data_IF_470305142867
#
_entry.id   IF_470305142867
#
_cell.length_a   1.000
_cell.length_b   1.000
_cell.length_c   1.000
_cell.angle_alpha   90.00
_cell.angle_beta   90.00
_cell.angle_gamma   90.00
#
_symmetry.space_group_name_H-M   'P 1'
#
loop_
_entity.id
_entity.type
_entity.pdbx_description
1 polymer ?
#
# COMPACT_ATOMS: atom_id res chain seq x y z
N UNK A 1 0.92 2.23 -23.74
CA UNK A 1 0.61 1.55 -22.62
C UNK A 1 0.24 -0.04 -23.33
N UNK A 2 1.52 -0.69 -22.52
CA UNK A 2 0.99 -2.15 -23.34
C UNK A 2 -0.23 -3.14 -22.29
N UNK A 3 -0.91 -3.08 -23.32
CA UNK A 3 -2.27 -4.39 -22.09
C UNK A 3 -1.95 -5.50 -22.08
N UNK A 4 -0.70 -5.91 -21.82
CA UNK A 4 -0.42 -7.08 -22.29
C UNK A 4 0.94 -7.01 -20.79
N UNK A 5 0.61 -6.57 -20.24
CA UNK A 5 1.19 -6.73 -18.91
C UNK A 5 0.34 -7.34 -18.02
N UNK A 6 0.47 -8.83 -17.93
CA UNK A 6 0.40 -10.02 -17.20
C UNK A 6 1.30 -10.34 -16.02
N UNK A 7 1.56 -9.41 -14.67
CA UNK A 7 2.60 -10.53 -14.10
C UNK A 7 1.84 -11.33 -13.46
N UNK A 8 2.96 -12.36 -13.78
CA UNK A 8 2.58 -13.65 -13.06
C UNK A 8 2.30 -13.53 -11.30
N UNK A 9 2.50 -12.59 -10.99
CA UNK A 9 2.66 -12.07 -9.22
C UNK A 9 1.42 -12.13 -8.61
N UNK A 10 0.95 -12.45 -7.27
CA UNK A 10 -0.69 -11.93 -7.22
C UNK A 10 -0.73 -10.89 -6.24
N UNK A 11 0.72 -10.72 -6.00
CA UNK A 11 0.71 -9.33 -4.62
C UNK A 11 -0.56 -8.43 -4.88
N UNK A 12 -0.02 -7.30 -6.07
CA UNK A 12 -0.75 -6.56 -6.41
C UNK A 12 -2.03 -6.24 -6.09
N UNK A 13 -2.89 -7.94 -6.75
CA UNK A 13 -4.18 -8.14 -6.99
C UNK A 13 -4.42 -8.14 -5.44
N UNK A 14 -3.63 -8.82 -4.21
CA UNK A 14 -4.27 -8.94 -2.98
C UNK A 14 -4.15 -7.61 -2.74
N UNK A 15 -3.44 -6.81 -2.41
CA UNK A 15 -3.57 -5.13 -1.93
C UNK A 15 -4.58 -4.86 -2.43
N UNK A 16 -5.11 -5.04 -4.16
CA UNK A 16 -6.07 -4.25 -4.30
C UNK A 16 -7.48 -4.43 -3.71
N UNK A 17 -7.64 -5.90 -3.35
CA UNK A 17 -8.33 -6.20 -3.03
C UNK A 17 -8.99 -6.10 -1.49
N UNK A 18 -7.76 -6.44 -0.70
CA UNK A 18 -7.80 -5.59 0.43
C UNK A 18 -8.61 -3.95 0.81
N UNK A 19 -8.06 -3.13 -0.33
CA UNK A 19 -8.69 -1.76 -0.36
C UNK A 19 -10.35 -1.70 -1.12
N UNK A 20 -10.67 -2.75 -2.07
CA UNK A 20 -11.47 -1.93 -3.10
C UNK A 20 -12.28 -3.53 -3.50
N UNK A 21 -12.37 -4.79 -2.88
CA UNK A 21 -13.20 -5.45 -3.33
C UNK A 21 -14.49 -5.39 -3.03
N UNK A 22 -15.23 -5.67 -3.42
CA UNK A 22 -16.76 -5.37 -3.53
C UNK A 22 -17.49 -5.71 -2.61
N UNK A 23 -18.02 -4.78 -1.71
CA UNK A 23 -18.70 -5.39 -0.35
C UNK A 23 -20.36 -5.47 -0.79
N UNK A 24 -20.79 -6.35 0.27
CA UNK A 24 -22.47 -7.05 -0.12
C UNK A 24 -22.71 -7.99 -1.20
N UNK A 25 -22.09 -8.28 -2.18
CA UNK A 25 -22.16 -8.73 -2.90
C UNK A 25 -22.11 -10.43 -3.05
N UNK A 26 -22.19 -11.33 -2.03
CA UNK A 26 -21.93 -12.25 -1.98
C UNK A 26 -20.68 -13.41 -1.82
N UNK A 27 -20.14 -12.60 -2.47
CA UNK A 27 -18.71 -13.39 -3.27
C UNK A 27 -17.57 -13.19 -2.48
N UNK A 28 -16.46 -14.02 -2.18
CA UNK A 28 -15.80 -13.99 -1.84
C UNK A 28 -15.18 -12.91 -0.83
N UNK A 29 -14.05 -12.12 -0.90
CA UNK A 29 -14.16 -11.17 0.59
C UNK A 29 -14.79 -9.54 0.50
N UNK A 30 -14.83 -9.06 1.43
CA UNK A 30 -15.33 -7.54 1.28
C UNK A 30 -13.53 -6.62 1.65
N UNK A 31 -13.88 -5.96 0.89
CA UNK A 31 -12.42 -4.22 0.49
C UNK A 31 -12.94 -3.36 2.01
N UNK A 32 -11.81 -2.76 2.35
CA UNK A 32 -12.13 -2.00 3.57
C UNK A 32 -13.28 -0.56 2.36
N UNK A 33 -12.98 -0.25 1.52
CA UNK A 33 -13.86 0.56 0.84
C UNK A 33 -14.60 0.36 -0.49
N UNK A 34 -14.56 -0.80 -0.49
CA UNK A 34 -15.34 -1.60 -1.37
C UNK A 34 -16.78 -1.24 -2.02
N UNK A 35 -17.48 -0.38 -1.13
CA UNK A 35 -18.89 0.56 -1.61
C UNK A 35 -19.52 -0.92 -1.37
N UNK A 36 -20.72 -0.98 -1.56
CA UNK A 36 -21.78 -1.39 -1.20
C UNK A 36 -22.77 -2.38 -2.07
N UNK A 37 -23.08 -3.48 -2.58
CA UNK A 37 -23.22 -4.09 -4.25
C UNK A 37 -23.05 -3.60 -5.31
N UNK A 38 -21.51 -3.00 -5.47
CA UNK A 38 -21.36 -2.67 -6.49
C UNK A 38 -21.48 -1.25 -6.53
N UNK A 39 -22.42 -0.49 -5.90
CA UNK A 39 -22.77 0.82 -5.96
C UNK A 39 -21.54 1.36 -4.77
N UNK A 40 -21.33 2.76 -5.37
CA UNK A 40 -20.02 3.75 -4.73
C UNK A 40 -18.93 2.36 -4.88
N UNK A 41 -17.98 2.75 -3.22
CA UNK A 41 -16.39 2.56 -3.44
C UNK A 41 -15.21 3.14 -3.96
N UNK A 42 -14.32 2.67 -3.48
CA UNK A 42 -13.30 3.77 -3.51
C UNK A 42 -12.93 2.87 -5.21
N UNK A 43 -12.31 3.63 -6.45
CA UNK A 43 -12.12 3.21 -7.77
C UNK A 43 -9.97 3.04 -7.46
N UNK A 44 -9.49 2.01 -7.98
CA UNK A 44 -8.12 2.07 -8.12
C UNK A 44 -7.64 2.15 -9.40
N UNK A 45 -6.63 2.55 -9.73
CA UNK A 45 -5.86 2.92 -10.73
C UNK A 45 -4.77 1.88 -10.49
N UNK A 46 -4.98 1.50 -11.29
CA UNK A 46 -3.74 0.31 -11.51
C UNK A 46 -1.98 0.69 -11.96
N UNK A 47 -1.48 1.06 -11.52
CA UNK A 47 0.13 1.36 -12.15
C UNK A 47 0.79 0.08 -11.72
N UNK A 48 0.99 -0.33 -12.80
CA UNK A 48 2.34 -1.62 -12.67
C UNK A 48 3.69 -1.26 -12.72
N UNK A 49 4.64 -1.69 -11.77
CA UNK A 49 5.67 -1.29 -11.33
C UNK A 49 6.96 -2.19 -11.32
N UNK A 50 6.04 -3.86 -10.95
CA UNK A 50 7.24 -5.23 -11.36
C UNK A 50 6.80 -5.92 -11.94
N UNK A 51 7.33 -6.73 -12.65
CA UNK A 51 7.33 -7.98 -13.78
C UNK A 51 7.82 -9.04 -12.70
N UNK A 52 7.19 -9.70 -12.34
CA UNK A 52 7.57 -10.71 -11.15
C UNK A 52 8.04 -10.36 -9.57
N UNK A 53 9.11 -10.29 -9.50
CA UNK A 53 10.06 -9.99 -8.65
C UNK A 53 11.13 -8.84 -9.10
N UNK A 54 11.07 -8.45 -10.24
CA UNK A 54 12.15 -7.43 -10.88
C UNK A 54 11.16 -6.33 -10.66
N UNK A 55 11.71 -5.26 -9.93
CA UNK A 55 11.28 -3.86 -10.21
C UNK A 55 11.55 -3.11 -11.64
N UNK A 56 10.75 -2.24 -11.89
CA UNK A 56 11.13 -1.13 -12.51
C UNK A 56 12.20 -0.22 -12.47
N UNK A 57 12.68 0.42 -13.68
CA UNK A 57 13.55 1.83 -13.04
C UNK A 57 12.91 2.62 -12.57
N UNK A 58 13.62 3.51 -11.63
CA UNK A 58 13.13 4.55 -10.78
C UNK A 58 12.56 5.24 -11.39
N UNK A 59 13.08 5.70 -12.71
CA UNK A 59 12.38 6.54 -13.98
C UNK A 59 10.84 5.90 -14.15
N UNK A 60 10.62 4.71 -14.14
CA UNK A 60 9.38 3.89 -14.06
C UNK A 60 8.97 4.30 -13.39
N UNK A 61 8.95 4.26 -12.02
CA UNK A 61 8.47 4.80 -10.80
C UNK A 61 7.62 6.21 -10.68
N UNK A 62 8.88 6.71 -11.17
CA UNK A 62 8.41 8.28 -11.48
C UNK A 62 7.29 8.61 -12.09
N UNK A 63 7.22 8.04 -13.30
CA UNK A 63 6.59 8.21 -14.54
C UNK A 63 5.25 7.73 -13.96
N UNK A 64 5.07 6.99 -12.99
CA UNK A 64 3.65 6.07 -12.87
C UNK A 64 2.94 6.85 -11.83
N UNK A 65 3.83 7.47 -10.53
CA UNK A 65 3.08 8.57 -9.97
C UNK A 65 2.96 9.89 -10.45
N UNK A 66 3.81 10.10 -11.48
CA UNK A 66 3.34 11.28 -12.22
C UNK A 66 1.87 10.94 -13.14
N UNK A 67 1.61 10.02 -12.99
CA UNK A 67 0.39 9.72 -14.38
C UNK A 67 -0.89 10.09 -13.67
N UNK A 68 -0.15 8.84 -12.34
CA UNK A 68 -1.29 9.21 -10.87
C UNK A 68 -1.67 10.33 -10.90
N UNK A 69 -0.98 11.00 -10.45
CA UNK A 69 -1.28 12.49 -10.26
C UNK A 69 -2.15 13.42 -11.59
N UNK A 70 -1.63 13.38 -12.41
CA UNK A 70 -2.31 13.82 -13.73
C UNK A 70 -3.61 13.00 -13.68
N UNK A 71 -3.61 12.13 -13.69
CA UNK A 71 -5.53 11.49 -13.93
C UNK A 71 -6.01 11.44 -12.45
N UNK A 72 -6.35 12.55 -11.42
CA UNK A 72 -6.85 12.51 -10.68
C UNK A 72 -6.72 11.73 -9.33
N UNK A 73 -5.70 10.78 -9.08
CA UNK A 73 -5.54 9.68 -7.71
C UNK A 73 -5.20 10.74 -6.97
N UNK A 74 -6.05 9.93 -5.51
CA UNK A 74 -5.81 11.01 -4.16
C UNK A 74 -4.95 10.73 -3.23
N UNK A 75 -5.18 9.21 -3.80
CA UNK A 75 -3.99 8.93 -2.51
C UNK A 75 -3.20 7.81 -3.26
N UNK A 76 -1.60 7.54 -2.63
CA UNK A 76 -0.66 6.58 -3.55
C UNK A 76 -0.98 5.66 -2.56
N UNK A 77 -0.95 4.34 -3.52
CA UNK A 77 -0.63 3.05 -1.89
C UNK A 77 0.66 2.61 -2.30
N UNK A 78 1.38 2.31 -1.34
CA UNK A 78 2.81 1.51 -2.19
C UNK A 78 3.60 0.72 -1.03
N UNK A 79 2.98 -0.68 -1.68
CA UNK A 79 3.47 -1.98 -0.65
C UNK A 79 4.40 -2.34 -1.12
N UNK A 80 5.53 -1.47 -1.52
CA UNK A 80 6.63 -1.80 -1.89
C UNK A 80 7.93 -0.47 -0.72
N UNK A 81 8.88 -0.92 -1.07
CA UNK A 81 10.13 0.21 -0.56
C UNK A 81 11.38 -0.39 -0.92
N UNK A 82 12.63 0.18 -0.37
CA UNK A 82 13.79 -0.09 -0.18
C UNK A 82 13.95 -0.82 1.16
N UNK A 83 15.11 -1.72 1.17
CA UNK A 83 15.40 -2.19 2.65
C UNK A 83 15.84 -1.19 3.52
N UNK A 84 15.60 -1.67 4.29
CA UNK A 84 16.22 -0.55 5.93
C UNK A 84 17.35 -0.72 5.99
N UNK A 85 17.75 0.89 6.38
CA UNK A 85 19.04 1.52 5.95
C UNK A 85 20.09 1.21 4.46
N UNK A 86 19.45 1.07 3.49
CA UNK A 86 19.68 2.03 2.13
C UNK A 86 19.95 2.88 2.54
N UNK A 87 19.94 3.65 2.56
CA UNK A 87 19.92 5.12 2.90
C UNK A 87 20.18 5.32 4.56
N UNK A 88 21.32 6.49 4.73
CA UNK A 88 21.88 6.41 6.12
C UNK A 88 20.99 7.80 6.38
N UNK A 89 19.70 8.42 5.49
CA UNK A 89 18.88 9.14 6.16
C UNK A 89 18.25 10.03 5.16
N UNK A 90 17.36 11.35 5.15
CA UNK A 90 16.74 11.70 4.01
C UNK A 90 17.50 12.63 3.00
N UNK A 91 18.79 12.94 3.57
CA UNK A 91 19.44 13.64 1.98
C UNK A 91 20.02 12.76 1.16
N UNK A 92 20.28 11.04 1.35
CA UNK A 92 20.91 11.06 0.35
C UNK A 92 19.46 9.89 0.06
N UNK A 93 18.31 9.99 0.44
CA UNK A 93 17.53 9.58 -0.86
C UNK A 93 16.86 10.51 -1.39
N UNK A 94 17.04 11.82 -0.93
CA UNK A 94 16.52 13.25 -1.98
C UNK A 94 17.63 13.22 -3.02
N UNK A 95 18.85 13.05 -2.54
CA UNK A 95 19.85 13.92 -3.59
C UNK A 95 20.52 13.04 -4.11
N UNK A 96 20.33 11.11 -3.63
CA UNK A 96 20.83 10.59 -4.07
C UNK A 96 19.81 10.03 -5.62
N UNK A 97 20.50 8.29 -5.62
CA UNK A 97 19.77 8.01 -6.62
C UNK A 97 18.49 8.16 -6.85
N UNK A 98 17.85 7.88 -5.69
CA UNK A 98 16.62 8.01 -6.02
C UNK A 98 15.46 9.74 -5.63
N UNK A 99 16.26 10.34 -5.81
CA UNK A 99 16.03 12.02 -5.85
C UNK A 99 14.88 12.47 -7.58
N UNK A 100 15.04 11.52 -7.86
CA UNK A 100 14.19 11.40 -9.39
C UNK A 100 12.38 10.74 -8.55
N UNK A 101 12.71 9.60 -8.20
CA UNK A 101 11.40 9.13 -7.12
C UNK A 101 10.93 9.92 -6.43
N UNK A 102 11.82 10.84 -5.27
CA UNK A 102 11.87 11.81 -4.73
C UNK A 102 10.85 12.77 -5.54
N UNK A 103 11.11 13.48 -6.10
CA UNK A 103 10.69 14.78 -7.22
C UNK A 103 8.90 14.02 -7.79
N UNK A 104 9.33 13.03 -7.62
CA UNK A 104 7.54 12.66 -8.34
C UNK A 104 6.72 12.51 -7.33
N UNK A 105 7.32 12.11 -6.11
CA UNK A 105 5.89 11.92 -5.09
C UNK A 105 5.95 13.29 -4.42
N UNK A 106 6.93 14.21 -4.66
CA UNK A 106 6.52 15.45 -4.36
C UNK A 106 5.51 16.52 -5.45
N UNK A 107 5.52 15.81 -6.58
CA UNK A 107 4.58 16.43 -7.39
C UNK A 107 3.37 15.84 -7.10
N UNK A 108 3.70 14.57 -6.87
CA UNK A 108 2.03 14.18 -6.58
C UNK A 108 1.58 14.73 -5.13
N UNK A 109 2.10 14.75 -3.87
CA UNK A 109 1.84 15.54 -3.02
C UNK A 109 1.28 17.07 -3.00
N UNK A 110 1.97 17.44 -3.90
CA UNK A 110 1.55 18.75 -3.98
C UNK A 110 -0.04 19.20 -5.14
N UNK A 111 -0.25 17.95 -5.99
CA UNK A 111 -1.25 17.66 -6.37
C UNK A 111 -2.60 17.60 -6.23
N UNK A 112 -3.70 19.06 -6.08
CA UNK A 112 -4.89 18.55 -5.64
C UNK A 112 -5.83 18.04 -6.18
N UNK A 113 -6.36 17.04 -6.51
CA UNK A 113 -7.70 16.12 -6.78
C UNK A 113 -8.26 16.09 -6.15
N UNK A 114 -8.59 16.42 -4.92
CA UNK A 114 -9.72 16.24 -3.88
C UNK A 114 -10.31 17.74 -3.04
N UNK A 115 -11.51 18.09 -3.10
CA UNK A 115 -11.25 19.67 -2.02
C UNK A 115 -11.16 18.98 -0.86
N UNK A 116 -11.30 17.68 0.13
CA UNK A 116 -11.27 17.60 1.21
C UNK A 116 -9.56 17.69 1.71
N UNK A 117 -9.30 17.48 0.82
CA UNK A 117 -7.23 17.81 0.67
C UNK A 117 -6.36 19.28 0.13
N UNK A 118 -5.26 19.64 0.61
CA UNK A 118 -4.37 20.21 -0.26
C UNK A 118 -3.31 19.63 -1.05
N UNK A 119 -3.76 18.48 -1.29
CA UNK A 119 -2.75 17.88 -2.15
C UNK A 119 -3.38 16.22 -1.73
N UNK A 120 -2.27 15.19 -2.46
CA UNK A 120 -2.08 14.09 -2.14
C UNK A 120 -1.85 12.92 -1.09
N UNK A 121 -2.13 11.97 -0.56
CA UNK A 121 -1.28 11.15 0.51
C UNK A 121 -0.64 10.53 -0.16
N UNK A 122 0.38 9.85 0.27
CA UNK A 122 1.20 8.97 0.27
C UNK A 122 1.40 7.81 1.14
N UNK A 123 1.06 6.64 1.04
CA UNK A 123 1.06 5.52 2.09
C UNK A 123 1.89 4.09 1.65
N UNK A 124 2.98 3.70 2.54
CA UNK A 124 3.99 3.33 2.09
C UNK A 124 4.03 1.55 3.04
N UNK A 125 4.12 0.88 3.09
CA UNK A 125 4.39 -0.13 3.69
C UNK A 125 6.04 -0.53 4.69
N UNK A 126 5.84 -0.32 5.45
CA UNK A 126 7.21 0.02 6.37
C UNK A 126 8.55 -0.70 6.59
N UNK A 127 7.93 -2.13 5.90
CA UNK A 127 9.59 -2.92 5.78
C UNK A 127 8.86 -4.38 6.61
N UNK A 128 9.49 -5.40 6.19
CA UNK A 128 8.98 -6.79 6.29
C UNK A 128 10.55 -7.58 7.36
N UNK A 129 11.80 -6.93 7.57
CA UNK A 129 13.13 -7.29 8.39
C UNK A 129 13.05 -7.00 9.78
N UNK A 130 12.18 -6.52 10.34
CA UNK A 130 11.68 -6.82 11.84
C UNK A 130 12.93 -5.65 12.33
N UNK A 131 13.14 -4.38 11.45
CA UNK A 131 14.49 -3.32 11.90
C UNK A 131 13.99 -2.47 12.81
N UNK A 132 14.37 -1.86 13.91
CA UNK A 132 13.54 -0.25 14.24
C UNK A 132 14.00 0.94 13.53
N UNK A 133 13.35 0.47 12.26
CA UNK A 133 13.51 2.02 11.14
C UNK A 133 12.75 1.22 9.97
N UNK A 134 11.99 2.19 9.45
CA UNK A 134 11.04 1.73 8.25
C UNK A 134 11.99 1.98 6.86
N UNK A 135 11.87 1.28 5.74
CA UNK A 135 12.39 1.85 4.50
C UNK A 135 12.31 2.85 3.64
N UNK A 136 13.22 3.13 3.09
CA UNK A 136 12.29 4.43 1.93
C UNK A 136 11.51 4.07 0.91
N UNK A 137 10.91 4.38 0.65
CA UNK A 137 10.60 5.90 0.63
C UNK A 137 9.96 5.97 1.79
N UNK A 138 9.11 5.25 2.74
CA UNK A 138 8.04 5.59 3.85
C UNK A 138 8.85 5.72 5.10
N UNK A 139 10.20 5.90 5.20
CA UNK A 139 10.65 6.36 6.42
C UNK A 139 10.64 7.85 6.04
N UNK A 140 10.48 8.60 4.60
CA UNK A 140 10.91 9.90 4.62
C UNK A 140 9.18 11.00 5.61
N UNK A 141 9.34 12.08 6.26
CA UNK A 141 8.04 12.11 7.34
C UNK A 141 7.20 12.63 6.37
N UNK A 142 7.39 13.14 4.77
CA UNK A 142 5.86 13.69 4.27
C UNK A 142 5.21 12.64 4.01
N UNK A 143 5.68 10.90 4.04
CA UNK A 143 4.89 9.78 3.80
C UNK A 143 4.33 9.14 4.92
N UNK A 144 3.30 8.05 4.80
CA UNK A 144 2.84 7.53 5.95
C UNK A 144 3.35 6.01 5.63
N UNK A 145 4.12 6.01 6.72
CA UNK A 145 4.97 4.25 6.70
C UNK A 145 3.98 3.30 7.74
N UNK A 146 3.39 2.36 7.62
CA UNK A 146 2.22 1.08 7.64
C UNK A 146 2.82 0.33 8.82
N UNK A 147 2.76 0.20 9.88
CA UNK A 147 3.43 -1.20 10.68
C UNK A 147 2.76 -2.17 10.58
N UNK A 148 3.03 -3.76 10.75
CA UNK A 148 1.92 -5.02 10.47
C UNK A 148 2.04 -5.10 12.24
N UNK A 149 0.34 -5.42 12.71
CA UNK A 149 0.15 -6.21 13.59
C UNK A 149 -0.38 -7.63 13.52
N UNK A 150 -0.36 -8.50 14.45
CA UNK A 150 -0.71 -10.14 14.33
C UNK A 150 -2.77 -10.24 14.80
N UNK A 151 -3.04 -11.00 14.54
CA UNK A 151 -4.40 -11.29 15.17
C UNK A 151 -4.40 -10.81 16.29
N UNK A 152 -3.59 -11.48 17.22
CA UNK A 152 -3.66 -11.28 18.80
C UNK A 152 -3.12 -9.87 19.12
N UNK A 153 -3.12 -8.90 18.12
CA UNK A 153 -2.83 -7.62 18.45
C UNK A 153 -1.62 -7.18 18.82
N UNK A 154 -0.86 -8.10 18.88
CA UNK A 154 1.26 -7.66 18.87
C UNK A 154 1.43 -7.20 17.91
N UNK A 155 2.81 -7.00 17.50
CA UNK A 155 3.49 -6.32 16.34
C UNK A 155 3.50 -7.41 15.54
N UNK A 156 3.63 -7.70 14.56
CA UNK A 156 3.85 -9.19 13.74
C UNK A 156 5.44 -9.22 13.56
N UNK A 157 6.15 -10.43 14.05
CA UNK A 157 7.75 -10.52 14.18
C UNK A 157 8.22 -10.14 13.06
N UNK A 158 7.66 -9.98 11.70
CA UNK A 158 8.58 -9.40 10.90
C UNK A 158 8.30 -7.41 10.88
N UNK A 159 7.30 -7.00 11.14
CA UNK A 159 7.31 -5.88 10.75
C UNK A 159 8.65 -4.81 11.56
N UNK A 160 9.06 -4.32 10.74
CA UNK A 160 9.70 -2.88 11.10
C UNK A 160 9.11 -1.60 11.69
N UNK A 161 9.52 -1.29 12.67
CA UNK A 161 9.35 -0.62 13.91
C UNK A 161 9.99 0.33 14.69
N UNK A 162 9.45 1.33 15.02
CA UNK A 162 9.97 2.89 15.77
C UNK A 162 10.17 3.77 14.88
N UNK A 163 11.35 4.16 14.18
CA UNK A 163 12.11 5.34 13.28
C UNK A 163 11.52 5.38 11.85
N UNK A 164 10.54 6.42 11.76
CA UNK A 164 10.08 6.71 10.60
C UNK A 164 8.45 5.72 10.53
N UNK A 165 8.35 5.17 11.19
CA UNK A 165 6.94 4.43 11.49
C UNK A 165 5.67 5.46 12.08
N UNK A 166 4.36 5.02 11.29
CA UNK A 166 3.38 6.13 11.52
C UNK A 166 2.09 5.69 12.30
N UNK A 167 1.67 4.61 11.56
CA UNK A 167 0.42 3.88 12.22
C UNK A 167 0.98 2.62 11.87
N UNK A 168 -0.26 1.54 12.69
CA UNK A 168 0.21 0.30 12.77
C UNK A 168 -0.91 -0.05 12.13
N UNK A 169 -1.59 -1.65 11.59
CA UNK A 169 -3.01 -2.13 10.28
C UNK A 169 -2.01 -3.66 10.65
N UNK A 170 -3.61 -4.49 10.51
CA UNK A 170 -3.57 -5.68 10.19
C UNK A 170 -2.03 -5.93 8.79
N UNK A 171 -1.34 -6.55 9.34
CA UNK A 171 -0.69 -7.30 8.72
C UNK A 171 -0.61 -8.87 8.15
N UNK A 172 -1.12 -9.30 10.03
CA UNK A 172 -1.42 -10.87 9.94
C UNK A 172 -0.40 -11.09 10.09
N UNK A 173 0.07 -12.59 10.51
CA UNK A 173 1.36 -13.98 10.68
C UNK A 173 1.05 -15.06 10.63
N UNK A 174 1.44 -15.95 9.87
CA UNK A 174 1.95 -17.41 10.06
C UNK A 174 2.25 -18.04 11.27
N UNK A 175 0.88 -18.62 11.94
CA UNK A 175 1.23 -19.19 13.32
C UNK A 175 1.72 -20.93 12.93
N UNK A 176 2.77 -21.68 13.55
CA UNK A 176 2.74 -22.75 13.75
C UNK A 176 2.00 -23.59 14.40
N UNK A 177 1.44 -24.37 14.18
CA UNK A 177 0.35 -25.62 14.88
C UNK A 177 0.67 -26.70 14.27
N UNK A 178 1.53 -27.48 15.65
CA UNK A 178 2.31 -28.53 15.02
C UNK A 178 3.55 -27.93 14.61
N UNK A 179 3.28 -28.61 13.37
CA UNK A 179 4.49 -28.98 12.45
C UNK A 179 3.98 -28.38 11.40
N UNK A 180 3.00 -27.65 11.06
CA UNK A 180 2.11 -26.69 9.98
C UNK A 180 2.33 -25.25 10.09
N UNK A 181 2.83 -24.43 8.97
CA UNK A 181 2.11 -23.29 9.30
C UNK A 181 0.49 -22.94 9.05
N UNK A 182 0.10 -22.04 9.46
CA UNK A 182 -1.27 -21.77 9.88
C UNK A 182 -1.71 -20.43 9.43
N UNK A 183 -2.09 -20.48 7.82
CA UNK A 183 -2.34 -19.18 7.47
C UNK A 183 -3.63 -18.29 7.47
N UNK A 184 -4.44 -19.09 9.04
CA UNK A 184 -5.73 -18.56 9.01
C UNK A 184 -5.52 -17.05 9.85
N UNK A 185 -4.49 -16.63 10.33
CA UNK A 185 -3.34 -15.96 10.98
C UNK A 185 -2.95 -14.61 10.40
N UNK A 186 -3.36 -14.73 8.86
CA UNK A 186 -2.91 -14.05 7.64
C UNK A 186 -4.08 -12.92 7.22
N UNK A 187 -3.67 -12.30 6.68
CA UNK A 187 -4.73 -11.19 5.64
C UNK A 187 -5.88 -12.37 4.18
N UNK A 188 -6.85 -12.84 4.07
CA UNK A 188 -7.08 -12.96 3.33
C UNK A 188 -8.03 -11.78 2.13
N UNK A 189 -7.25 -11.99 1.19
CA UNK A 189 -7.75 -11.14 -0.10
C UNK A 189 -7.99 -11.91 -1.49
N UNK A 190 -8.11 -11.03 -2.22
CA UNK A 190 -8.27 -11.66 -3.78
C UNK A 190 -6.98 -11.73 -4.74
N UNK A 191 -7.31 -13.17 -5.21
CA UNK A 191 -6.15 -13.34 -6.18
C UNK A 191 -6.23 -13.51 -7.39
N UNK A 192 -5.30 -13.68 -8.68
CA UNK A 192 -5.93 -13.67 -9.87
C UNK A 192 -6.54 -14.85 -10.26
N UNK A 193 -7.15 -15.10 -11.38
CA UNK A 193 -8.15 -16.38 -11.94
C UNK A 193 -9.13 -16.33 -11.50
N UNK A 194 -9.93 -15.48 -10.39
CA UNK A 194 -11.27 -15.29 -9.52
C UNK A 194 -10.78 -15.97 -8.37
N UNK A 195 -9.51 -16.28 -7.69
CA UNK A 195 -8.78 -16.83 -6.37
C UNK A 195 -8.97 -15.95 -5.39
N UNK A 196 -8.70 -16.97 -4.23
CA UNK A 196 -8.48 -15.61 -2.96
C UNK A 196 -7.19 -16.62 -2.29
N UNK A 197 -6.60 -15.83 -1.44
CA UNK A 197 -5.51 -16.58 -0.52
C UNK A 197 -4.84 -15.63 0.51
N UNK A 198 -3.92 -16.03 1.62
CA UNK A 198 -3.67 -15.52 2.41
C UNK A 198 -2.51 -14.82 2.71
N UNK A 199 -2.32 -13.53 2.63
CA UNK A 199 -1.06 -13.60 2.41
C UNK A 199 -0.21 -12.26 4.08
N UNK A 200 0.99 -12.57 4.29
CA UNK A 200 1.66 -11.46 5.61
C UNK A 200 2.25 -10.47 4.41
N UNK A 201 2.52 -9.18 5.82
CA UNK A 201 3.25 -8.48 5.83
C UNK A 201 3.14 -6.89 5.93
N UNK A 202 3.74 -6.25 5.70
CA UNK A 202 3.35 -4.44 5.51
C UNK A 202 2.75 -3.84 4.73
N UNK A 203 3.12 -5.05 3.42
CA UNK A 203 2.33 -5.07 2.39
C UNK A 203 0.58 -5.12 2.54
N UNK A 204 0.30 -6.01 3.13
CA UNK A 204 -0.95 -6.39 3.53
C UNK A 204 -1.70 -4.90 4.48
N UNK A 205 -0.81 -4.68 5.39
CA UNK A 205 -1.21 -3.39 6.74
C UNK A 205 -1.21 -1.83 5.95
N UNK A 206 -0.87 -1.89 4.47
CA UNK A 206 -0.70 -0.32 3.97
C UNK A 206 -1.53 -0.22 3.13
N UNK A 207 -2.48 -0.96 2.67
CA UNK A 207 -3.80 -0.83 2.07
C UNK A 207 -4.86 -0.94 2.88
N UNK A 208 -4.73 -1.36 4.07
CA UNK A 208 -6.37 -0.77 4.96
C UNK A 208 -5.91 -0.04 5.55
N UNK A 209 -4.97 0.71 5.77
CA UNK A 209 -4.70 2.51 6.11
C UNK A 209 -5.21 2.84 4.88
N UNK A 210 -4.56 2.53 3.72
CA UNK A 210 -5.02 3.08 2.25
C UNK A 210 -6.89 3.69 2.02
N UNK A 211 -7.31 2.49 2.43
CA UNK A 211 -8.84 1.57 2.20
C UNK A 211 -9.57 2.83 3.59
N UNK A 212 -9.24 2.86 4.65
CA UNK A 212 -9.90 4.09 5.73
C UNK A 212 -9.69 5.32 5.40
N UNK A 213 -8.27 5.52 5.07
CA UNK A 213 -8.09 7.46 4.49
C UNK A 213 -9.37 7.68 3.13
N UNK A 214 -9.41 6.38 2.29
CA UNK A 214 -10.02 6.43 1.36
C UNK A 214 -11.19 6.86 1.86
N UNK A 215 -11.97 5.96 2.82
CA UNK A 215 -13.42 6.28 3.51
C UNK A 215 -13.51 7.79 4.55
N UNK A 216 -12.28 8.11 5.13
CA UNK A 216 -12.14 9.48 5.77
C UNK A 216 -12.50 10.49 4.56
N UNK A 217 -12.25 10.30 3.84
CA UNK A 217 -12.11 11.22 2.70
C UNK A 217 -13.64 11.50 1.86
N UNK A 218 -14.19 10.73 1.38
CA UNK A 218 -15.60 10.47 1.21
C UNK A 218 -16.42 10.87 2.08
N UNK A 219 -16.10 10.41 3.25
CA UNK A 219 -17.40 10.98 4.40
C UNK A 219 -17.00 12.27 4.73
N UNK A 220 -15.63 13.07 4.52
CA UNK A 220 -15.40 14.48 4.53
C UNK A 220 -15.89 15.33 3.23
N UNK A 221 -15.88 14.97 2.33
CA UNK A 221 -16.73 15.21 0.90
C UNK A 221 -18.44 15.48 1.60
N UNK A 222 -18.89 14.09 1.50
CA UNK A 222 -20.31 14.17 2.28
C UNK A 222 -20.86 15.34 3.16
N UNK A 223 -19.45 15.90 4.15
CA UNK A 223 -19.74 16.78 5.01
C UNK A 223 -19.49 17.96 4.30
N UNK A 224 -19.29 18.36 3.13
CA UNK A 224 -19.00 19.43 2.73
C UNK A 224 -17.62 20.36 3.17
N UNK A 225 -17.00 19.38 3.96
CA UNK A 225 -15.30 19.57 4.53
C UNK A 225 -14.02 19.46 3.24
#
# INVERSE_FOLDING_TARGET
YNSYLIDGNDHGTHVAGTIAAVNNNAIGVAGIAGGNNGKGGVKIMTCQLFDGQYAGSLALEARAMKYAADNGAVILQCSWGFEPNAFSGDNMFIQGIAGVEYKAFQYFIETKNCDALDGGLVIFAAGNEGQPVAGYPGAYNDYIAVTAYAPDGLPAYYTCYDKGCNVSAPGGEYYLVGNSWAEPGCVYSTLPNNTYGYMQGTSMACPHVSGIAALGLSYALDLGK
#
